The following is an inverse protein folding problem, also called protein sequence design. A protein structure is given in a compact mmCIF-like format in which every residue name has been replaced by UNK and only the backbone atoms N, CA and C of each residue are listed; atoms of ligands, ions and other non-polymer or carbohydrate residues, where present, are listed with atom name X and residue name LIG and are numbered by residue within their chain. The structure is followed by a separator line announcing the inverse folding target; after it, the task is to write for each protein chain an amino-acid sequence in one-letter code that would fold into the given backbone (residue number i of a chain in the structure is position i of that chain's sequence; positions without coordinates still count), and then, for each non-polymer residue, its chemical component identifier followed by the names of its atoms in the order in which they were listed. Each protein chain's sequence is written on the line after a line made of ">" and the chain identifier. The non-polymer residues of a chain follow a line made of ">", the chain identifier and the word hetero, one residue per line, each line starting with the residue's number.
data_IF_600863110927
#
_entry.id   IF_600863110927
#
_cell.length_a   1.000
_cell.length_b   1.000
_cell.length_c   1.000
_cell.angle_alpha   90.00
_cell.angle_beta   90.00
_cell.angle_gamma   90.00
#
_symmetry.space_group_name_H-M   'P 1'
#
loop_
_entity.id
_entity.type
_entity.pdbx_description
1 polymer ?
#
# COMPACT_ATOMS: atom_id res chain seq x y z
N UNK A 1 -1.82 3.13 -24.93
CA UNK A 1 -0.66 3.46 -23.94
C UNK A 1 0.25 2.97 -24.37
N UNK A 2 0.13 1.30 -24.11
CA UNK A 2 1.49 0.54 -24.56
C UNK A 2 2.24 1.02 -26.06
N UNK A 3 0.99 1.13 -27.27
CA UNK A 3 1.85 1.42 -28.40
C UNK A 3 2.17 2.83 -28.77
N UNK A 4 1.99 3.91 -27.87
CA UNK A 4 2.27 5.42 -27.80
C UNK A 4 3.80 5.05 -27.01
N UNK A 5 4.01 4.71 -25.73
CA UNK A 5 5.52 4.18 -25.11
C UNK A 5 6.25 3.39 -26.04
N UNK A 6 6.12 2.47 -27.18
CA UNK A 6 7.06 1.82 -27.92
C UNK A 6 7.45 2.69 -28.86
N UNK A 7 6.43 3.58 -29.74
CA UNK A 7 6.92 5.01 -30.96
C UNK A 7 7.55 5.60 -29.77
N UNK A 8 7.73 5.98 -28.39
CA UNK A 8 8.13 6.59 -27.95
C UNK A 8 9.84 5.97 -27.43
N UNK A 9 9.79 4.97 -27.51
CA UNK A 9 11.04 4.35 -27.67
C UNK A 9 11.44 4.28 -25.75
N UNK A 10 10.33 4.35 -25.14
CA UNK A 10 10.42 4.70 -23.76
C UNK A 10 10.47 3.10 -23.45
N UNK A 11 11.72 2.95 -22.85
CA UNK A 11 11.78 1.69 -21.95
C UNK A 11 12.38 1.62 -20.74
N UNK A 12 13.43 1.97 -19.98
CA UNK A 12 13.52 2.49 -19.03
C UNK A 12 14.86 3.88 -19.17
N UNK A 13 14.78 4.31 -17.62
CA UNK A 13 15.22 5.74 -17.57
C UNK A 13 16.86 5.91 -16.48
N UNK A 14 18.04 5.67 -16.94
CA UNK A 14 19.19 5.36 -15.66
C UNK A 14 19.15 4.34 -14.72
N UNK A 15 18.06 2.98 -15.18
CA UNK A 15 17.97 2.10 -14.75
C UNK A 15 16.99 1.62 -14.06
N UNK A 16 15.65 2.66 -14.27
CA UNK A 16 14.66 2.76 -13.57
C UNK A 16 13.84 1.67 -14.47
N UNK A 17 12.90 1.25 -14.09
CA UNK A 17 12.10 0.39 -15.40
C UNK A 17 10.61 1.34 -15.89
N UNK A 18 10.95 2.42 -16.24
CA UNK A 18 10.03 3.55 -16.75
C UNK A 18 8.76 3.11 -16.88
N UNK A 19 8.79 2.07 -18.18
CA UNK A 19 7.22 1.46 -19.17
C UNK A 19 6.28 0.60 -18.29
N UNK A 20 7.16 -0.14 -17.30
CA UNK A 20 6.50 -1.07 -16.59
C UNK A 20 5.74 0.03 -15.87
N UNK A 21 6.64 0.97 -14.98
CA UNK A 21 5.92 1.49 -13.65
C UNK A 21 4.85 3.00 -14.43
N UNK A 22 4.88 3.21 -15.81
CA UNK A 22 4.09 4.08 -16.12
C UNK A 22 2.56 3.31 -16.36
N UNK A 23 2.92 1.89 -16.96
CA UNK A 23 1.56 1.09 -17.24
C UNK A 23 0.85 1.03 -16.09
N UNK A 24 1.83 0.82 -14.70
CA UNK A 24 1.18 -0.25 -13.01
C UNK A 24 0.69 1.29 -12.72
N UNK A 25 1.42 2.62 -12.89
CA UNK A 25 0.25 3.92 -12.25
C UNK A 25 -0.69 4.30 -12.96
N UNK A 26 -0.34 3.80 -14.23
CA UNK A 26 -1.87 4.41 -14.68
C UNK A 26 -2.88 3.62 -14.70
N UNK A 27 -2.90 1.90 -14.12
CA UNK A 27 -3.88 0.92 -14.26
C UNK A 27 -4.57 1.20 -12.66
N UNK A 28 -3.58 2.19 -11.81
CA UNK A 28 -4.38 2.79 -11.31
C UNK A 28 -4.91 4.45 -10.37
N UNK A 29 -4.98 4.77 -11.76
CA UNK A 29 -5.85 6.42 -11.68
C UNK A 29 -7.09 6.35 -11.01
N UNK A 30 -7.77 5.33 -11.44
CA UNK A 30 -9.12 5.49 -10.84
C UNK A 30 -9.32 4.79 -9.27
N UNK A 31 -8.36 4.62 -8.38
CA UNK A 31 -8.62 4.05 -7.09
C UNK A 31 -8.66 4.91 -7.16
N UNK A 32 -9.66 4.48 -5.40
CA UNK A 32 -10.28 5.01 -3.82
C UNK A 32 -8.74 6.01 -3.86
N UNK A 33 -8.75 6.73 -3.10
CA UNK A 33 -7.89 7.75 -2.32
C UNK A 33 -8.19 8.49 -1.54
N UNK A 34 -9.94 8.59 -1.29
CA UNK A 34 -10.80 9.76 -0.32
C UNK A 34 -10.77 9.05 1.23
N UNK A 35 -10.00 8.13 1.46
CA UNK A 35 -9.77 8.08 2.77
C UNK A 35 -7.99 7.99 2.99
N UNK A 36 -8.25 7.91 4.13
CA UNK A 36 -6.27 7.48 4.28
C UNK A 36 -6.31 6.10 4.80
N UNK A 37 -7.24 5.14 5.03
CA UNK A 37 -7.15 3.90 4.31
C UNK A 37 -6.56 3.77 3.19
N UNK A 38 -7.56 4.17 2.29
CA UNK A 38 -7.11 3.86 0.71
C UNK A 38 -5.88 4.18 -0.01
N UNK A 39 -5.20 5.12 0.99
CA UNK A 39 -4.04 6.13 0.39
C UNK A 39 -2.81 4.76 0.71
N UNK A 40 -2.95 4.23 2.10
CA UNK A 40 -2.30 2.87 2.99
C UNK A 40 -2.17 1.88 2.02
N UNK A 41 -3.43 1.56 1.02
CA UNK A 41 -3.68 0.42 0.35
C UNK A 41 -3.34 0.55 -0.87
N UNK A 42 -3.25 1.89 -1.38
CA UNK A 42 -2.75 1.89 -2.55
C UNK A 42 -1.33 2.17 -2.52
N UNK A 43 -0.63 2.13 -1.79
CA UNK A 43 0.61 2.52 -1.11
C UNK A 43 1.18 1.03 -1.35
N UNK A 44 0.43 -0.29 -0.98
CA UNK A 44 0.82 -1.09 -0.55
C UNK A 44 1.10 -2.01 -2.17
N UNK A 45 0.16 -1.48 -3.35
CA UNK A 45 0.48 -1.82 -4.64
C UNK A 45 1.23 -1.43 -5.58
N UNK A 46 1.23 -0.30 -5.30
CA UNK A 46 2.07 0.88 -6.49
C UNK A 46 3.04 2.25 -5.80
N UNK A 47 3.61 2.64 -6.80
CA UNK A 47 4.17 3.97 -6.35
C UNK A 47 3.32 5.29 -6.57
N UNK A 48 2.41 5.44 -4.91
CA UNK A 48 1.45 5.93 -4.49
C UNK A 48 1.72 7.54 -5.02
N UNK A 49 3.23 8.06 -4.65
CA UNK A 49 3.49 9.53 -5.22
C UNK A 49 3.50 9.39 -6.78
N UNK A 50 3.83 8.43 -7.31
CA UNK A 50 3.45 8.84 -8.77
C UNK A 50 2.07 8.55 -9.38
N UNK A 51 1.24 7.72 -8.65
CA UNK A 51 -0.64 8.15 -8.89
C UNK A 51 -0.88 9.42 -9.06
N UNK A 52 -0.50 10.08 -7.12
CA UNK A 52 -1.22 11.49 -6.98
C UNK A 52 -0.66 12.42 -7.70
N UNK A 53 0.78 12.70 -8.45
CA UNK A 53 1.20 13.21 -9.67
C UNK A 53 1.04 13.44 -11.02
N UNK A 54 0.56 11.81 -11.13
CA UNK A 54 0.11 11.87 -12.27
C UNK A 54 -1.54 12.60 -12.84
N UNK A 55 -2.28 11.72 -11.54
CA UNK A 55 -3.83 12.40 -11.00
C UNK A 55 -4.08 13.73 -11.42
N UNK A 56 -3.31 14.60 -10.45
CA UNK A 56 -2.61 15.90 -10.55
C UNK A 56 -2.83 16.60 -12.14
N UNK A 57 -1.64 16.09 -12.33
CA UNK A 57 -1.20 16.24 -13.85
C UNK A 57 -2.39 16.64 -14.73
N UNK A 58 -3.08 15.04 -14.66
CA UNK A 58 -4.56 15.12 -15.65
C UNK A 58 -6.07 15.96 -14.85
N UNK A 59 -6.05 16.05 -13.62
CA UNK A 59 -7.01 16.85 -13.30
C UNK A 59 -7.09 18.29 -13.32
N UNK A 60 -5.78 18.43 -12.69
CA UNK A 60 -5.73 19.76 -12.40
C UNK A 60 -6.12 19.94 -10.80
N UNK A 61 -6.96 18.82 -10.42
CA UNK A 61 -7.17 19.21 -8.71
C UNK A 61 -6.25 19.07 -7.71
N UNK A 62 -6.16 20.26 -6.82
CA UNK A 62 -5.01 21.08 -5.86
C UNK A 62 -5.47 19.44 -4.75
N UNK A 63 -6.32 18.72 -4.85
CA UNK A 63 -6.16 18.10 -3.36
C UNK A 63 -5.43 16.62 -3.52
N UNK A 64 -4.51 16.32 -4.47
CA UNK A 64 -3.85 15.29 -5.23
C UNK A 64 -2.65 15.87 -4.31
N UNK A 65 -1.99 17.06 -4.62
CA UNK A 65 -1.15 17.53 -3.90
C UNK A 65 -0.97 17.64 -2.49
N UNK A 66 -2.57 18.04 -2.33
CA UNK A 66 -3.05 17.69 -0.15
C UNK A 66 -3.01 16.44 0.28
N UNK A 67 -3.00 15.03 -0.63
CA UNK A 67 -2.52 13.88 -0.46
C UNK A 67 -1.78 13.51 -0.26
N UNK A 68 -1.15 14.12 -1.52
CA UNK A 68 0.25 13.68 -1.50
C UNK A 68 1.44 14.06 -0.57
N UNK A 69 1.18 15.48 0.27
CA UNK A 69 1.82 16.07 0.96
C UNK A 69 1.42 15.29 2.15
N UNK A 70 0.37 14.59 2.88
CA UNK A 70 0.00 13.76 3.79
C UNK A 70 0.91 12.49 3.74
N UNK A 71 0.59 11.83 2.38
CA UNK A 71 1.09 10.97 2.21
C UNK A 71 2.71 11.00 2.40
N UNK A 72 3.57 12.07 2.36
CA UNK A 72 4.91 12.33 2.67
C UNK A 72 5.10 12.63 4.49
N UNK A 73 4.40 12.72 4.84
CA UNK A 73 4.51 13.16 6.70
C UNK A 73 4.00 12.08 6.89
N UNK A 74 3.66 10.97 6.40
CA UNK A 74 3.38 9.65 7.03
C UNK A 74 4.40 8.48 6.55
N UNK A 75 5.12 8.92 5.74
CA UNK A 75 6.15 7.96 4.80
C UNK A 75 5.81 7.28 4.15
N UNK A 76 4.96 7.11 3.71
CA UNK A 76 3.70 5.96 2.58
C UNK A 76 3.91 6.54 1.24
N UNK A 77 4.69 7.62 1.03
CA UNK A 77 4.91 8.15 -0.80
C UNK A 77 5.55 7.35 -1.19
N UNK A 78 6.45 6.33 -0.93
CA UNK A 78 7.54 5.62 -1.84
C UNK A 78 7.47 4.48 -0.95
N UNK A 79 7.01 3.45 0.50
CA UNK A 79 6.41 2.70 0.42
C UNK A 79 5.62 2.51 1.59
N UNK A 80 4.82 1.20 1.32
CA UNK A 80 3.44 0.94 2.50
C UNK A 80 4.21 1.00 3.93
N UNK A 81 3.17 1.43 5.03
CA UNK A 81 3.57 1.27 6.50
C UNK A 81 4.16 -0.17 6.30
N UNK A 82 4.83 -0.35 7.58
CA UNK A 82 5.36 -1.36 7.62
C UNK A 82 4.78 -2.50 8.55
N UNK A 83 4.68 -3.37 8.49
CA UNK A 83 3.52 -4.60 9.38
C UNK A 83 4.18 -3.95 10.84
N UNK A 84 3.06 -3.83 11.45
CA UNK A 84 3.04 -4.07 13.32
C UNK A 84 3.15 -5.14 13.42
N UNK A 85 2.36 -6.20 12.93
CA UNK A 85 2.30 -7.33 13.68
C UNK A 85 3.17 -8.55 12.84
N UNK A 86 4.35 -9.52 13.28
CA UNK A 86 5.56 -10.25 12.86
C UNK A 86 5.48 -11.59 13.07
N UNK A 87 5.65 -12.67 12.08
CA UNK A 87 5.38 -14.12 12.53
C UNK A 87 6.18 -14.25 14.17
N UNK A 88 7.26 -13.43 14.60
CA UNK A 88 7.87 -13.96 15.90
C UNK A 88 6.87 -13.16 17.30
N UNK A 89 5.78 -12.48 17.06
CA UNK A 89 5.12 -12.28 17.89
C UNK A 89 4.08 -13.09 18.01
N UNK A 90 3.23 -13.98 16.88
CA UNK A 90 2.35 -14.77 16.80
C UNK A 90 3.00 -16.47 17.30
N UNK A 91 4.21 -16.01 17.42
CA UNK A 91 4.93 -17.88 18.13
C UNK A 91 5.02 -17.15 19.42
N UNK A 92 4.96 -16.14 20.08
CA UNK A 92 5.01 -15.68 21.91
C UNK A 92 3.89 -15.68 21.65
N UNK A 93 2.59 -15.61 21.20
CA UNK A 93 1.35 -16.12 21.25
C UNK A 93 0.74 -17.62 21.61
N UNK A 94 1.80 -18.94 21.38
CA UNK A 94 1.76 -19.86 21.17
C UNK A 94 0.74 -20.10 19.57
N UNK A 95 1.03 -19.62 18.64
CA UNK A 95 -0.04 -19.57 17.25
C UNK A 95 1.04 -20.44 16.46
N UNK A 96 1.12 -21.41 16.43
CA UNK A 96 2.16 -22.43 15.45
C UNK A 96 1.87 -21.98 13.79
N UNK A 97 3.40 -21.74 13.43
CA UNK A 97 3.72 -21.66 12.02
C UNK A 97 2.68 -22.42 11.07
N UNK A 98 2.52 -22.04 10.00
CA UNK A 98 1.46 -22.49 8.82
C UNK A 98 0.94 -21.57 7.82
N UNK A 99 -0.12 -22.24 6.88
CA UNK A 99 -1.00 -21.69 5.78
C UNK A 99 -1.55 -20.45 6.46
N UNK A 100 -2.07 -20.82 7.81
CA UNK A 100 -2.92 -19.49 8.70
C UNK A 100 -2.33 -18.83 9.33
N UNK A 101 -1.18 -18.85 9.42
CA UNK A 101 -0.64 -17.53 9.98
C UNK A 101 -0.13 -17.01 8.97
N UNK A 102 -0.18 -17.24 7.63
CA UNK A 102 0.08 -16.16 7.00
C UNK A 102 -1.14 -15.12 6.50
N UNK A 103 -2.53 -16.02 6.88
CA UNK A 103 -3.83 -15.80 6.50
C UNK A 103 -4.01 -14.22 7.68
N UNK A 104 -3.79 -14.94 8.59
CA UNK A 104 -4.08 -14.48 10.23
C UNK A 104 -2.76 -12.90 9.77
N UNK A 105 -1.70 -12.40 9.47
CA UNK A 105 -0.61 -11.82 9.23
C UNK A 105 -1.39 -10.74 8.48
N UNK A 106 -2.17 -11.41 6.89
CA UNK A 106 -2.47 -10.45 6.20
C UNK A 106 -3.91 -9.59 6.33
N UNK A 107 -4.64 -10.75 7.18
CA UNK A 107 -5.94 -10.12 8.21
C UNK A 107 -5.74 -9.01 8.66
N UNK A 108 -4.77 -8.91 9.84
CA UNK A 108 -4.15 -7.63 10.31
C UNK A 108 -3.86 -6.67 10.11
N UNK A 109 -2.79 -7.16 8.73
CA UNK A 109 -2.25 -6.09 8.31
C UNK A 109 -3.45 -5.29 7.15
N UNK A 110 -4.35 -6.04 6.97
CA UNK A 110 -5.33 -5.32 6.18
C UNK A 110 -5.73 -4.22 7.37
N UNK A 111 -6.27 -4.53 8.12
CA UNK A 111 -7.04 -3.73 9.44
C UNK A 111 -5.93 -2.92 10.46
N UNK A 112 -4.53 -3.22 10.04
CA UNK A 112 -3.62 -1.67 10.27
C UNK A 112 -3.69 -0.76 8.62
N UNK A 113 -3.65 -0.88 7.73
CA UNK A 113 -4.00 -0.12 6.89
C UNK A 113 -4.81 0.97 6.54
N UNK A 114 -6.00 0.24 7.17
CA UNK A 114 -7.46 1.00 7.47
C UNK A 114 -7.34 1.71 8.56
N UNK A 115 -6.20 1.57 9.52
CA UNK A 115 -6.24 2.44 10.89
C UNK A 115 -6.97 2.07 11.75
N UNK A 116 -7.66 0.94 11.41
CA UNK A 116 -8.04 0.07 13.01
C UNK A 116 -7.11 -0.44 13.72
N UNK A 117 -6.00 -0.43 13.93
CA UNK A 117 -4.72 -1.29 14.69
C UNK A 117 -3.62 -0.76 14.26
N UNK A 118 -3.53 1.02 15.11
CA UNK A 118 -2.70 1.87 15.41
C UNK A 118 -1.63 0.54 15.90
N UNK A 119 -1.71 0.01 16.48
CA UNK A 119 -0.49 -0.36 17.56
C UNK A 119 -0.32 -2.15 17.80
N UNK A 120 1.37 -2.40 18.52
CA UNK A 120 1.32 -3.68 18.13
C UNK A 120 0.68 -4.32 19.13
N UNK A 121 0.21 -4.12 20.56
CA UNK A 121 -0.73 -4.46 21.62
C UNK A 121 -2.42 -4.92 21.08
N UNK A 122 -2.64 -3.90 19.73
CA UNK A 122 -4.06 -4.36 19.32
C UNK A 122 -4.07 -4.76 18.39
N UNK A 123 -2.76 -5.09 17.09
CA UNK A 123 -2.88 -6.14 16.27
C UNK A 123 -2.71 -7.41 17.09
N UNK A 124 -1.89 -7.62 18.16
CA UNK A 124 -1.57 -9.48 19.11
C UNK A 124 -3.32 -9.42 19.30
N UNK A 125 -4.15 -8.60 19.89
CA UNK A 125 -5.74 -8.34 20.31
C UNK A 125 -6.20 -8.87 19.52
N UNK A 126 -6.12 -8.33 18.18
CA UNK A 126 -6.83 -8.91 17.07
C UNK A 126 -6.34 -9.83 16.19
N UNK A 127 -5.31 -10.61 16.38
CA UNK A 127 -4.52 -11.57 16.19
C UNK A 127 -5.33 -13.02 16.90
N UNK A 128 -5.02 -12.65 18.21
CA UNK A 128 -5.82 -13.56 19.20
C UNK A 128 -7.19 -14.04 19.06
N UNK A 129 -8.05 -13.01 18.67
CA UNK A 129 -9.57 -12.80 18.26
C UNK A 129 -9.48 -13.54 16.99
N UNK A 130 -9.26 -13.38 15.89
CA UNK A 130 -9.36 -14.39 14.71
C UNK A 130 -8.73 -15.98 14.83
N UNK A 131 -7.49 -16.26 15.96
CA UNK A 131 -7.11 -17.23 15.47
C UNK A 131 -8.49 -18.08 16.52
N UNK A 132 -9.15 -17.69 17.60
CA UNK A 132 -10.44 -18.39 18.03
C UNK A 132 -11.36 -19.05 17.45
N UNK A 133 -11.61 -18.04 16.39
CA UNK A 133 -12.86 -18.26 15.29
C UNK A 133 -12.56 -18.71 14.39
N UNK A 134 -11.75 -18.82 13.96
CA UNK A 134 -11.12 -19.80 12.88
C UNK A 134 -10.01 -20.90 13.21
#
# INVERSE_FOLDING_TARGET
>A
MVATLDRLWLHKWKGYPLRRRVIEVVSHLEDPIDTDGALRHLSNRTELELVLLLRFAVTQDPQMLERLNKARSWGIAHAPPEQLLKGRHLKALNIPPGPKMGELLRYVYYHQLEGNVPTLKEAERLAQKWWREN
#
